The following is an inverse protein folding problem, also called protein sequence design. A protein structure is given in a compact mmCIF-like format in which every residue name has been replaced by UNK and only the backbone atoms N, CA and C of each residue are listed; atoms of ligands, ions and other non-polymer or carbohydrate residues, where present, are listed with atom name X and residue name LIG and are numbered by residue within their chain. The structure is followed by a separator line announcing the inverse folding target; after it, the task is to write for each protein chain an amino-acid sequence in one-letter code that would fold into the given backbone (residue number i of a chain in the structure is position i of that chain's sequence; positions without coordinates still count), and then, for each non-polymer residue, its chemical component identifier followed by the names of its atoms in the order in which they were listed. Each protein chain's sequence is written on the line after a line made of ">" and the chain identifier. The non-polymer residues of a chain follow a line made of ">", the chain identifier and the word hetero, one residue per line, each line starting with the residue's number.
data_IF_555181525203
#
_entry.id   IF_555181525203
#
_cell.length_a   1.000
_cell.length_b   1.000
_cell.length_c   1.000
_cell.angle_alpha   90.00
_cell.angle_beta   90.00
_cell.angle_gamma   90.00
#
_symmetry.space_group_name_H-M   'P 1'
#
loop_
_entity.id
_entity.type
_entity.pdbx_description
1 polymer ?
#
# COMPACT_ATOMS: atom_id res chain seq x y z
N UNK A 1 15.04 7.62 14.87
CA UNK A 1 14.91 7.57 13.18
C UNK A 1 13.86 6.42 12.66
N UNK A 2 13.30 5.64 13.95
CA UNK A 2 12.73 4.29 13.52
C UNK A 2 11.12 5.17 13.32
N UNK A 3 10.31 6.18 13.74
CA UNK A 3 9.21 6.46 13.45
C UNK A 3 8.90 7.33 12.46
N UNK A 4 9.89 8.12 11.67
CA UNK A 4 10.18 8.52 9.99
C UNK A 4 9.95 7.54 9.46
N UNK A 5 10.73 6.79 9.50
CA UNK A 5 10.69 5.57 8.80
C UNK A 5 9.38 4.40 8.41
N UNK A 6 9.16 4.03 9.73
CA UNK A 6 7.69 3.34 9.53
C UNK A 6 6.44 4.51 9.05
N UNK A 7 6.66 5.81 8.89
CA UNK A 7 5.67 6.68 8.18
C UNK A 7 5.82 6.46 6.66
N UNK A 8 7.27 6.63 6.34
CA UNK A 8 7.44 6.67 4.91
C UNK A 8 7.55 5.30 4.25
N UNK A 9 7.55 4.27 5.19
CA UNK A 9 7.10 2.65 4.38
C UNK A 9 5.45 2.77 4.50
N UNK A 10 4.85 2.99 5.46
CA UNK A 10 3.77 3.00 5.49
C UNK A 10 2.67 3.98 3.89
N UNK A 11 3.34 4.98 3.90
CA UNK A 11 3.12 5.46 2.49
C UNK A 11 3.29 4.96 1.45
N UNK A 12 4.49 4.59 1.79
CA UNK A 12 4.83 3.81 -0.01
C UNK A 12 4.45 2.78 0.23
N UNK A 13 3.80 2.01 1.20
CA UNK A 13 2.73 1.08 0.52
C UNK A 13 0.99 1.24 0.08
N UNK A 14 0.85 2.54 0.83
CA UNK A 14 -0.40 3.14 0.32
C UNK A 14 -0.05 3.09 -1.31
N UNK A 15 0.85 4.06 -1.80
CA UNK A 15 0.93 4.86 -2.95
C UNK A 15 1.27 3.55 -3.81
N UNK A 16 1.84 2.31 -3.86
CA UNK A 16 1.96 1.08 -4.41
C UNK A 16 1.04 0.41 -4.57
N UNK A 17 -0.10 0.44 -3.61
CA UNK A 17 -2.00 -0.22 -3.52
C UNK A 17 -1.97 0.79 -4.74
N UNK A 18 -2.00 2.03 -4.23
CA UNK A 18 -2.42 2.41 -5.35
C UNK A 18 -2.41 2.77 -6.84
N UNK A 19 -1.17 2.52 -7.57
CA UNK A 19 -0.82 2.17 -8.46
C UNK A 19 -0.65 1.00 -9.47
N UNK A 20 -1.01 -0.14 -8.40
CA UNK A 20 -1.36 -1.40 -8.66
C UNK A 20 -2.68 -1.38 -8.33
N UNK A 21 -3.82 -0.37 -8.24
CA UNK A 21 -5.34 -0.87 -8.67
C UNK A 21 -5.35 0.12 -9.69
N UNK A 22 -4.58 1.05 -10.24
CA UNK A 22 -4.44 2.06 -11.39
C UNK A 22 -4.09 1.32 -12.65
N UNK A 23 -3.36 0.52 -12.20
CA UNK A 23 -2.56 -0.27 -13.23
C UNK A 23 -3.63 -1.63 -13.89
N UNK A 24 -4.21 -1.85 -12.90
CA UNK A 24 -5.10 -2.79 -12.87
C UNK A 24 -6.67 -2.74 -13.36
N UNK A 25 -7.51 -1.72 -13.10
CA UNK A 25 -8.47 -1.25 -13.56
C UNK A 25 -8.25 -0.01 -15.14
N UNK A 26 -7.27 0.81 -15.43
CA UNK A 26 -7.28 1.61 -16.09
C UNK A 26 -6.12 1.55 -17.20
N UNK A 27 -5.32 0.60 -16.85
CA UNK A 27 -4.37 0.18 -17.87
C UNK A 27 -4.88 -0.81 -18.98
N UNK A 28 -4.96 -0.90 -19.99
CA UNK A 28 -5.55 -1.84 -21.23
C UNK A 28 -4.36 -3.03 -21.56
N UNK A 29 -4.95 -4.53 -20.76
CA UNK A 29 -3.94 -5.16 -20.93
C UNK A 29 -3.67 -5.56 -22.47
N UNK A 30 -3.24 -5.73 -23.02
CA UNK A 30 -2.60 -5.92 -24.61
C UNK A 30 -1.74 -6.87 -24.42
N UNK A 31 -1.53 -8.25 -24.92
CA UNK A 31 -1.09 -9.42 -25.01
C UNK A 31 -1.81 -10.78 -24.24
N UNK A 32 -1.05 -11.88 -24.02
CA UNK A 32 -1.09 -13.39 -23.40
C UNK A 32 -1.29 -13.13 -21.98
N UNK A 33 -1.29 -12.34 -21.11
CA UNK A 33 -1.00 -11.94 -19.87
C UNK A 33 -2.35 -11.40 -19.55
N UNK A 34 -3.28 -10.64 -20.55
CA UNK A 34 -3.97 -10.06 -20.18
C UNK A 34 -5.39 -10.43 -20.65
N UNK A 35 -5.70 -11.53 -20.10
CA UNK A 35 -7.26 -12.17 -20.10
C UNK A 35 -8.26 -11.51 -19.09
N UNK A 36 -8.11 -10.95 -18.92
CA UNK A 36 -8.59 -9.68 -17.85
C UNK A 36 -9.66 -9.78 -16.43
N UNK A 37 -8.94 -11.60 -16.11
CA UNK A 37 -9.44 -11.68 -15.01
C UNK A 37 -7.89 -11.09 -13.77
N UNK A 38 -8.79 -10.34 -12.94
CA UNK A 38 -7.32 -10.25 -11.89
C UNK A 38 -7.71 -11.28 -11.11
N UNK A 39 -6.64 -12.10 -10.73
CA UNK A 39 -6.62 -12.96 -9.69
C UNK A 39 -7.01 -12.53 -7.85
N UNK A 40 -8.02 -13.29 -7.32
CA UNK A 40 -8.57 -13.03 -6.37
C UNK A 40 -7.47 -12.28 -5.22
N UNK A 41 -6.53 -13.11 -5.41
CA UNK A 41 -5.21 -12.88 -4.56
C UNK A 41 -4.44 -11.73 -4.89
N UNK A 42 -4.36 -10.96 -5.69
CA UNK A 42 -4.24 -9.58 -5.98
C UNK A 42 -4.98 -8.54 -5.18
N UNK A 43 -6.44 -8.79 -4.94
CA UNK A 43 -7.49 -7.85 -4.32
C UNK A 43 -7.17 -8.32 -2.84
N UNK A 44 -6.72 -9.27 -2.55
CA UNK A 44 -6.14 -9.52 -1.21
C UNK A 44 -4.78 -8.95 -0.44
N UNK A 45 -3.83 -8.80 -1.18
CA UNK A 45 -2.71 -8.36 -1.55
C UNK A 45 -3.02 -6.28 -1.40
N UNK A 46 -3.56 -6.04 -1.89
CA UNK A 46 -4.82 -5.07 -2.32
C UNK A 46 -4.53 -4.71 -0.18
N UNK A 47 -6.03 -4.63 0.14
CA UNK A 47 -5.97 -4.70 1.06
C UNK A 47 -5.75 -4.95 2.32
N UNK A 48 -4.59 -5.76 2.06
CA UNK A 48 -3.64 -6.28 3.32
C UNK A 48 -2.27 -4.87 3.04
N UNK A 49 -2.02 -4.43 1.70
CA UNK A 49 -1.10 -3.34 1.73
C UNK A 49 -1.80 -2.03 2.29
N UNK A 50 -3.46 -1.79 2.59
CA UNK A 50 -3.83 -0.43 2.72
C UNK A 50 -3.60 -0.80 4.04
N UNK A 51 -4.08 -1.96 4.38
CA UNK A 51 -4.26 -1.80 6.32
C UNK A 51 -2.65 -1.99 6.82
N UNK A 52 -2.06 -2.46 6.33
CA UNK A 52 -0.69 -2.43 7.09
C UNK A 52 -0.07 -0.81 6.92
N UNK A 53 0.02 -0.21 5.70
CA UNK A 53 0.23 0.70 5.77
C UNK A 53 -0.24 2.08 6.78
N UNK A 54 -1.64 1.83 6.66
CA UNK A 54 -2.26 2.58 7.51
C UNK A 54 -1.61 2.09 8.92
N UNK A 55 -1.59 0.99 9.56
CA UNK A 55 -1.37 0.77 11.06
C UNK A 55 0.26 1.49 11.16
N UNK A 56 0.98 1.16 9.84
CA UNK A 56 2.78 1.53 9.90
C UNK A 56 2.78 3.10 10.49
N UNK A 57 2.16 4.18 9.31
CA UNK A 57 1.64 5.44 9.67
C UNK A 57 1.30 5.55 10.70
N UNK A 58 0.00 5.34 11.86
CA UNK A 58 -0.68 5.54 12.94
C UNK A 58 0.61 5.47 14.38
N UNK A 59 1.38 4.09 13.92
CA UNK A 59 2.49 3.67 15.05
C UNK A 59 4.04 4.26 14.89
N UNK A 60 4.19 4.95 13.90
CA UNK A 60 4.85 6.14 13.99
C UNK A 60 4.86 7.81 13.86
N UNK A 61 3.77 7.85 13.71
CA UNK A 61 3.06 9.21 14.32
C UNK A 61 3.07 8.87 15.84
N UNK A 62 2.47 7.84 16.57
CA UNK A 62 2.01 7.59 18.16
C UNK A 62 3.33 7.49 18.29
N UNK A 63 4.96 6.86 17.85
CA UNK A 63 6.16 6.75 18.88
C UNK A 63 6.36 8.42 18.39
N UNK A 64 6.40 9.27 17.84
CA UNK A 64 6.95 10.61 17.47
C UNK A 64 6.42 11.67 18.39
N UNK A 65 4.57 11.13 18.76
CA UNK A 65 4.36 11.76 19.42
C UNK A 65 4.86 11.65 21.05
N UNK A 66 5.52 10.12 21.26
CA UNK A 66 5.98 10.37 22.71
C UNK A 66 7.76 10.74 23.09
N UNK A 67 7.91 10.56 21.78
CA UNK A 67 9.75 11.45 21.63
C UNK A 67 9.41 13.05 22.04
N UNK A 68 8.74 13.49 21.99
CA UNK A 68 8.09 14.62 21.94
C UNK A 68 7.27 15.36 23.27
N UNK A 69 7.06 14.29 24.24
CA UNK A 69 6.14 14.76 25.08
C UNK A 69 7.73 14.12 26.52
#
# INVERSE_FOLDING_TARGET
>A
MQAKALIILGSALILFALGCSYYTFFVPKVGPIGDGKIAPTTYIILICAIINGILAIIRGILILKREKA
#
